data_IF_947375365581
#
_entry.id   IF_947375365581
#
_cell.length_a   1.000
_cell.length_b   1.000
_cell.length_c   1.000
_cell.angle_alpha   90.00
_cell.angle_beta   90.00
_cell.angle_gamma   90.00
#
_symmetry.space_group_name_H-M   'P 1'
#
loop_
_entity.id
_entity.type
_entity.pdbx_description
1 polymer ?
#
# COMPACT_ATOMS: atom_id res chain seq x y z
N UNK A 1 23.23 4.46 -6.40
CA UNK A 1 22.78 5.94 -5.68
C UNK A 1 22.40 5.47 -4.56
N UNK A 2 21.74 4.36 -3.51
CA UNK A 2 22.42 4.13 -1.98
C UNK A 2 23.62 4.33 -1.84
N UNK A 3 25.18 3.61 -2.11
CA UNK A 3 26.52 3.53 -1.48
C UNK A 3 26.49 5.08 -1.95
N UNK A 4 26.45 5.18 -2.89
CA UNK A 4 27.10 7.46 -3.34
C UNK A 4 26.35 8.41 -2.48
N UNK A 5 25.24 8.16 -2.30
CA UNK A 5 23.53 9.15 -2.00
C UNK A 5 23.41 9.29 -0.86
N UNK A 6 23.69 8.04 0.14
CA UNK A 6 23.17 7.61 1.64
C UNK A 6 21.44 7.49 1.04
N UNK A 7 20.86 6.62 0.17
CA UNK A 7 19.78 6.83 -0.28
C UNK A 7 19.00 5.53 1.05
N UNK A 8 18.24 5.86 2.43
CA UNK A 8 17.58 5.39 2.68
C UNK A 8 16.06 4.34 2.18
N UNK A 9 15.48 5.11 1.31
CA UNK A 9 13.95 5.09 1.19
C UNK A 9 14.14 4.99 -0.23
N UNK A 10 13.03 3.78 -0.92
CA UNK A 10 13.10 3.64 -2.43
C UNK A 10 11.69 4.11 -2.50
N UNK A 11 10.77 4.23 -3.20
CA UNK A 11 9.65 4.20 -3.89
C UNK A 11 9.71 3.89 -4.56
N UNK A 12 8.80 2.78 -5.83
CA UNK A 12 8.71 2.10 -6.73
C UNK A 12 6.98 2.09 -7.60
N UNK A 13 6.81 3.30 -8.37
CA UNK A 13 5.51 3.13 -8.45
C UNK A 13 5.38 4.12 -10.14
N UNK A 14 4.20 2.72 -10.54
CA UNK A 14 3.68 1.75 -10.25
C UNK A 14 4.82 0.27 -10.74
N UNK A 15 4.41 -0.99 -9.65
CA UNK A 15 5.34 -1.91 -10.20
C UNK A 15 5.00 -2.53 -11.56
N UNK A 16 3.72 -2.48 -12.21
CA UNK A 16 3.28 -2.97 -13.11
C UNK A 16 4.23 -1.87 -14.66
N UNK A 17 4.71 -1.06 -14.10
CA UNK A 17 5.75 0.13 -15.17
C UNK A 17 7.21 -0.40 -15.11
N UNK A 18 7.54 -1.10 -14.05
CA UNK A 18 9.13 -1.80 -14.00
C UNK A 18 9.21 -3.09 -14.65
N UNK A 19 8.07 -3.73 -14.98
CA UNK A 19 8.07 -5.26 -15.34
C UNK A 19 8.57 -5.31 -16.44
N UNK A 20 9.85 -6.14 -16.28
CA UNK A 20 9.81 -6.74 -17.51
C UNK A 20 9.32 -6.93 -18.77
N UNK A 21 9.59 -6.41 -20.32
CA UNK A 21 8.04 -6.90 -20.90
C UNK A 21 8.73 -7.51 -21.61
N UNK A 22 10.28 -8.16 -21.82
CA UNK A 22 10.54 -9.75 -22.12
C UNK A 22 10.28 -10.96 -21.43
N UNK A 23 9.62 -10.87 -20.03
CA UNK A 23 8.84 -12.10 -19.26
C UNK A 23 7.90 -12.01 -20.02
N UNK A 24 8.14 -13.49 -20.52
CA UNK A 24 7.19 -14.15 -20.94
C UNK A 24 5.56 -14.17 -19.95
N UNK A 25 4.28 -14.23 -20.62
CA UNK A 25 3.25 -14.12 -19.87
C UNK A 25 2.71 -14.69 -18.74
N UNK A 26 3.42 -16.07 -18.99
CA UNK A 26 2.92 -17.54 -18.74
C UNK A 26 3.04 -17.69 -17.04
N UNK A 27 3.88 -17.24 -16.05
CA UNK A 27 4.25 -17.11 -14.98
C UNK A 27 4.42 -15.96 -14.21
N UNK A 28 3.64 -15.43 -14.47
CA UNK A 28 3.14 -13.59 -13.54
C UNK A 28 3.58 -14.14 -12.02
N UNK A 29 2.96 -14.79 -11.40
CA UNK A 29 2.92 -15.60 -10.13
C UNK A 29 4.99 -15.99 -9.87
N UNK A 30 5.25 -16.74 -10.73
CA UNK A 30 6.95 -16.73 -10.58
C UNK A 30 7.71 -15.20 -10.53
N UNK A 31 7.40 -14.89 -11.68
CA UNK A 31 7.52 -13.69 -11.92
C UNK A 31 7.62 -12.38 -10.64
N UNK A 32 6.34 -12.23 -10.09
CA UNK A 32 6.45 -11.79 -8.58
C UNK A 32 7.21 -12.00 -7.58
N UNK A 33 7.06 -13.89 -7.65
CA UNK A 33 8.52 -13.91 -6.23
C UNK A 33 9.40 -13.37 -6.78
N UNK A 34 9.92 -13.86 -7.61
CA UNK A 34 11.84 -13.32 -8.21
C UNK A 34 11.99 -11.93 -8.07
N UNK A 35 10.39 -11.14 -8.43
CA UNK A 35 10.79 -9.60 -8.02
C UNK A 35 11.34 -9.53 -6.64
N UNK A 36 10.28 -9.82 -6.06
CA UNK A 36 10.06 -9.36 -4.53
C UNK A 36 11.09 -9.79 -3.85
N UNK A 37 11.74 -11.34 -4.37
CA UNK A 37 12.94 -11.83 -3.33
C UNK A 37 14.14 -11.36 -3.21
N UNK A 38 14.28 -10.24 -4.57
CA UNK A 38 15.27 -9.40 -5.40
C UNK A 38 14.87 -8.35 -4.42
N UNK A 39 14.38 -7.69 -4.63
CA UNK A 39 13.82 -6.34 -3.67
C UNK A 39 14.15 -6.75 -2.28
N UNK A 40 13.60 -7.41 -1.68
CA UNK A 40 13.80 -8.25 -0.14
C UNK A 40 15.61 -8.29 0.11
N UNK A 41 16.11 -8.94 -0.63
CA UNK A 41 17.16 -9.01 -0.77
C UNK A 41 18.34 -7.93 -0.87
N UNK A 42 17.94 -7.19 -1.84
CA UNK A 42 18.49 -5.65 -1.50
C UNK A 42 18.17 -4.53 -0.81
N UNK A 43 17.47 -4.47 0.35
CA UNK A 43 16.79 -4.02 1.29
C UNK A 43 17.66 -4.16 2.37
N UNK A 44 17.63 -5.48 2.40
CA UNK A 44 18.26 -6.45 3.87
C UNK A 44 19.83 -5.95 3.44
N UNK A 45 20.16 -6.06 2.50
CA UNK A 45 21.71 -5.93 1.60
C UNK A 45 22.26 -4.38 2.09
N UNK A 46 21.12 -3.47 1.85
CA UNK A 46 21.90 -1.90 1.71
C UNK A 46 20.95 -0.98 2.94
N UNK A 47 20.21 -1.82 3.62
CA UNK A 47 19.62 -0.94 4.99
C UNK A 47 18.81 0.08 3.92
N UNK A 48 17.65 -0.62 3.20
CA UNK A 48 16.93 0.56 2.38
C UNK A 48 15.50 -0.12 2.95
N UNK A 49 14.51 1.33 3.14
CA UNK A 49 13.09 0.78 2.64
C UNK A 49 12.59 0.86 1.58
N UNK A 50 12.02 -0.37 1.12
CA UNK A 50 11.41 -0.03 -0.06
C UNK A 50 9.94 0.32 -0.14
N UNK A 51 9.04 1.20 -0.50
CA UNK A 51 8.06 1.14 -0.95
C UNK A 51 7.27 0.74 -2.36
N UNK A 52 6.60 -0.15 -2.61
CA UNK A 52 6.18 -0.73 -4.08
C UNK A 52 4.58 -0.06 -3.93
N UNK A 53 4.57 0.61 -4.84
CA UNK A 53 2.81 0.75 -5.82
C UNK A 53 2.31 -0.11 -6.15
N UNK A 54 1.45 -1.26 -6.27
CA UNK A 54 0.29 -1.99 -7.14
C UNK A 54 -0.76 -1.36 -6.81
N UNK A 55 -1.34 -1.39 -8.05
CA UNK A 55 -2.76 -1.25 -8.47
C UNK A 55 -3.46 -2.47 -8.12
N UNK A 56 -4.33 -2.73 -7.69
CA UNK A 56 -5.54 -4.15 -7.57
C UNK A 56 -6.54 -4.31 -9.18
N UNK A 57 -6.26 -5.55 -9.49
CA UNK A 57 -6.97 -6.17 -10.45
C UNK A 57 -8.02 -5.17 -10.65
N UNK A 58 -9.19 -5.36 -12.32
CA UNK A 58 -10.36 -4.82 -11.70
C UNK A 58 -11.10 -5.48 -11.08
N UNK A 59 -11.92 -4.95 -9.87
CA UNK A 59 -13.11 -4.89 -9.27
C UNK A 59 -14.08 -5.05 -9.66
N UNK A 60 -14.92 -5.71 -9.62
CA UNK A 60 -16.59 -6.07 -9.89
C UNK A 60 -16.97 -5.69 -8.58
N UNK A 61 -18.46 -5.01 -9.05
CA UNK A 61 -19.89 -4.13 -8.30
C UNK A 61 -19.88 -5.72 -7.91
N UNK A 62 -20.47 -6.06 -6.09
CA UNK A 62 -21.30 -7.01 -6.08
C UNK A 62 -22.93 -6.76 -6.13
N UNK A 63 -23.75 -7.65 -6.11
CA UNK A 63 -25.26 -7.75 -6.30
C UNK A 63 -25.86 -6.11 -5.44
N UNK A 64 -25.17 -5.90 -4.52
CA UNK A 64 -25.75 -4.39 -4.21
C UNK A 64 -25.23 -3.43 -4.52
N UNK A 65 -24.34 -3.18 -5.93
CA UNK A 65 -24.04 -2.35 -6.95
C UNK A 65 -22.84 -1.84 -6.06
N UNK A 66 -22.58 -2.55 -4.96
CA UNK A 66 -21.15 -1.54 -4.06
C UNK A 66 -19.51 -2.16 -4.64
N UNK A 67 -17.98 -1.69 -4.58
CA UNK A 67 -17.12 -2.34 -4.75
C UNK A 67 -16.89 -2.89 -3.73
N UNK A 68 -16.46 -3.70 -3.47
CA UNK A 68 -15.70 -4.53 -2.58
C UNK A 68 -14.28 -3.78 -2.15
N UNK A 69 -14.19 -3.52 -1.13
CA UNK A 69 -12.95 -3.32 -0.61
C UNK A 69 -11.71 -3.79 -0.92
N UNK A 70 -10.56 -3.20 -1.72
CA UNK A 70 -9.49 -4.21 -2.25
C UNK A 70 -8.48 -4.74 -1.31
N UNK A 71 -8.14 -5.99 -1.21
CA UNK A 71 -7.02 -6.69 -0.27
C UNK A 71 -5.48 -7.06 -1.32
N UNK A 72 -4.78 -7.00 -0.54
CA UNK A 72 -3.28 -7.38 -1.18
C UNK A 72 -3.37 -8.78 -1.84
N UNK A 73 -4.35 -9.60 -2.24
CA UNK A 73 -4.80 -10.57 -2.91
C UNK A 73 -5.47 -10.29 -4.41
N UNK A 74 -6.09 -8.97 -4.34
CA UNK A 74 -6.27 -8.03 -5.78
C UNK A 74 -5.72 -7.87 -6.76
N UNK A 75 -4.46 -7.96 -6.14
CA UNK A 75 -2.92 -7.24 -7.32
C UNK A 75 -2.96 -8.39 -7.83
N UNK A 76 -2.26 -8.80 -8.83
CA UNK A 76 -1.88 -9.49 -10.00
C UNK A 76 -0.30 -10.19 -9.66
N UNK A 77 -0.62 -11.75 -9.41
CA UNK A 77 0.31 -12.05 -8.22
C UNK A 77 -0.07 -12.22 -6.70
N UNK A 78 -1.34 -11.85 -6.62
CA UNK A 78 -2.18 -11.90 -5.13
C UNK A 78 -1.03 -12.62 -3.82
N UNK A 79 -1.31 -13.69 -3.84
CA UNK A 79 -0.55 -14.60 -2.98
C UNK A 79 0.88 -13.51 -2.50
N UNK A 80 1.75 -13.75 -3.56
CA UNK A 80 3.01 -13.49 -3.55
C UNK A 80 2.99 -12.21 -2.86
N UNK A 81 2.34 -11.59 -3.23
CA UNK A 81 2.41 -9.97 -2.67
C UNK A 81 2.01 -10.27 -0.79
N UNK A 82 0.76 -10.50 -0.61
CA UNK A 82 1.11 -11.37 0.58
C UNK A 82 1.83 -11.81 2.03
N UNK A 83 2.55 -12.92 0.80
CA UNK A 83 3.63 -13.49 1.52
C UNK A 83 4.58 -12.57 1.92
N UNK A 84 5.56 -12.49 1.03
CA UNK A 84 6.97 -10.86 0.91
C UNK A 84 6.90 -9.64 1.58
N UNK A 85 5.67 -9.52 1.27
CA UNK A 85 5.86 -8.59 2.34
C UNK A 85 5.69 -8.06 3.72
N UNK A 86 6.28 -7.59 4.04
CA UNK A 86 6.40 -6.96 6.02
C UNK A 86 5.35 -6.26 6.50
N UNK A 87 4.61 -5.03 5.19
CA UNK A 87 3.84 -4.44 5.69
C UNK A 87 2.78 -4.46 4.54
N UNK A 88 1.51 -4.15 4.38
CA UNK A 88 0.34 -3.91 3.31
C UNK A 88 -0.57 -2.67 3.78
N UNK A 89 -0.36 -1.84 2.88
CA UNK A 89 -1.65 -0.59 2.90
C UNK A 89 -2.14 -0.06 2.51
N UNK A 90 -3.31 0.24 2.24
CA UNK A 90 -4.53 0.24 1.50
C UNK A 90 -5.00 1.85 1.30
N UNK A 91 -4.68 2.11 0.08
CA UNK A 91 -4.93 3.80 0.35
C UNK A 91 -6.48 3.79 -0.72
N UNK A 92 -7.59 4.25 -0.16
CA UNK A 92 -8.83 4.37 -1.14
C UNK A 92 -9.49 5.49 -0.96
N UNK A 93 -9.73 5.97 -1.79
CA UNK A 93 -10.46 7.52 -2.10
C UNK A 93 -11.83 6.99 -2.77
N UNK A 94 -12.53 7.53 -1.16
CA UNK A 94 -14.28 7.75 -1.58
C UNK A 94 -14.58 8.95 -2.11
N UNK A 95 -15.37 8.74 -3.22
CA UNK A 95 -15.34 10.14 -4.18
C UNK A 95 -16.57 10.68 -3.72
N UNK A 96 -17.71 9.88 -3.47
CA UNK A 96 -18.98 10.24 -2.32
C UNK A 96 -18.73 11.50 -1.19
N UNK A 97 -17.89 10.46 -0.72
CA UNK A 97 -17.97 11.11 0.59
C UNK A 97 -16.53 12.36 0.77
N UNK A 98 -15.93 12.07 -0.28
CA UNK A 98 -14.55 13.21 -0.81
C UNK A 98 -13.73 13.15 0.30
N UNK A 99 -13.45 11.59 1.13
CA UNK A 99 -12.60 11.31 1.97
C UNK A 99 -11.42 10.34 1.23
N UNK A 100 -10.26 10.12 2.40
CA UNK A 100 -9.12 9.27 1.68
C UNK A 100 -8.81 8.32 2.99
N UNK A 101 -9.38 6.89 2.81
CA UNK A 101 -8.77 5.88 3.68
C UNK A 101 -7.49 5.10 3.57
N UNK A 102 -7.00 5.06 4.08
CA UNK A 102 -5.64 4.59 4.42
C UNK A 102 -5.94 3.27 5.78
N UNK A 103 -5.56 2.22 5.18
CA UNK A 103 -6.18 1.12 5.97
C UNK A 103 -4.35 0.61 6.31
N UNK A 104 -4.61 -0.35 7.60
CA UNK A 104 -3.30 -1.56 7.09
C UNK A 104 -3.91 -2.76 7.30
N UNK A 105 -3.46 -3.27 6.23
CA UNK A 105 -3.90 -4.61 5.55
C UNK A 105 -3.01 -6.10 6.10
N UNK A 106 -2.07 -5.52 6.42
CA UNK A 106 -0.74 -6.49 6.94
C UNK A 106 0.29 -5.85 7.60
N UNK A 107 0.30 -6.14 8.84
CA UNK A 107 1.90 -6.30 9.45
C UNK A 107 2.28 -7.70 9.95
N UNK A 108 3.62 -7.62 9.75
CA UNK A 108 4.44 -8.82 10.36
C UNK A 108 4.47 -8.76 11.34
N UNK A 109 4.98 -8.09 12.03
CA UNK A 109 5.69 -8.24 13.56
C UNK A 109 4.13 -7.43 14.11
N UNK A 110 3.48 -8.44 15.34
CA UNK A 110 2.22 -7.36 16.05
C UNK A 110 2.81 -6.27 16.65
N UNK A 111 4.05 -6.66 17.44
CA UNK A 111 4.67 -5.44 17.95
C UNK A 111 4.81 -3.72 17.38
N UNK A 112 4.38 -3.98 15.98
CA UNK A 112 4.81 -2.87 15.15
C UNK A 112 3.61 -2.31 14.78
N UNK A 113 2.61 -3.04 15.02
CA UNK A 113 1.17 -2.10 14.41
C UNK A 113 -0.30 -3.07 14.75
N UNK A 114 -1.20 -2.48 14.40
CA UNK A 114 -2.43 -3.58 14.37
C UNK A 114 -3.11 -3.89 12.70
N UNK A 115 -3.47 -4.96 12.55
CA UNK A 115 -4.08 -4.95 11.05
C UNK A 115 -5.57 -4.69 11.41
N UNK A 116 -5.90 -3.74 10.05
CA UNK A 116 -7.35 -3.16 10.03
C UNK A 116 -7.18 -1.86 10.75
N UNK A 117 -6.07 -1.55 11.16
CA UNK A 117 -6.19 -0.02 11.60
C UNK A 117 -6.29 0.34 10.51
N UNK A 118 -7.54 1.57 10.96
CA UNK A 118 -7.22 2.59 9.30
C UNK A 118 -7.74 4.57 9.98
N UNK A 119 -6.79 4.90 8.95
CA UNK A 119 -7.14 7.05 9.54
C UNK A 119 -7.68 7.15 8.08
N UNK A 120 -8.65 8.28 8.29
CA UNK A 120 -9.72 8.99 7.08
C UNK A 120 -8.72 10.28 6.84
N UNK A 121 -8.77 11.21 5.72
CA UNK A 121 -8.13 12.30 5.22
C UNK A 121 -9.46 12.50 4.67
N UNK A 122 -9.27 13.90 4.49
CA UNK A 122 -9.99 14.82 3.40
C UNK A 122 -8.61 15.54 3.02
N UNK A 123 -8.67 15.30 1.20
CA UNK A 123 -8.08 16.46 0.53
C UNK A 123 -8.66 17.83 0.72
N UNK A 124 -7.76 18.80 0.70
CA UNK A 124 -7.31 20.18 0.70
C UNK A 124 -6.78 21.15 -0.34
N UNK A 125 -7.78 21.49 -1.19
CA UNK A 125 -7.23 21.70 -2.51
C UNK A 125 -6.14 22.59 -2.47
N UNK A 126 -6.68 24.09 -1.46
CA UNK A 126 -5.86 25.18 -1.32
C UNK A 126 -4.00 24.90 -1.17
N UNK A 127 -4.16 24.00 -0.21
CA UNK A 127 -2.69 23.77 0.29
C UNK A 127 -2.17 22.42 -0.33
N UNK A 128 -2.92 21.84 -0.84
CA UNK A 128 -2.58 20.62 -1.75
C UNK A 128 -1.87 19.39 -0.76
N UNK A 129 -2.72 19.15 0.58
CA UNK A 129 -2.38 18.47 1.20
C UNK A 129 -3.68 17.56 1.47
N UNK A 130 -2.81 16.58 2.15
CA UNK A 130 -3.90 15.82 3.15
C UNK A 130 -4.08 16.57 4.35
N UNK A 131 -5.34 16.20 4.86
CA UNK A 131 -5.66 16.51 6.33
C UNK A 131 -6.43 15.38 7.05
N UNK A 132 -6.34 15.09 8.89
CA UNK A 132 -7.14 14.24 8.98
C UNK A 132 -8.79 14.56 9.03
N UNK A 133 -9.53 13.58 8.80
CA UNK A 133 -10.79 13.83 8.53
C UNK A 133 -11.49 13.54 9.89
N UNK A 134 -11.49 14.25 10.79
CA UNK A 134 -11.85 14.59 12.08
C UNK A 134 -13.55 14.68 11.83
N UNK A 135 -14.09 13.39 12.16
CA UNK A 135 -15.53 13.31 12.68
C UNK A 135 -16.06 13.69 13.40
N UNK A 136 -17.23 14.45 13.81
CA UNK A 136 -17.35 14.74 14.91
C UNK A 136 -17.65 14.29 16.34
N UNK A 137 -17.32 13.28 16.22
CA UNK A 137 -17.70 12.31 17.56
C UNK A 137 -15.94 12.19 18.12
N UNK A 138 -15.08 12.24 17.02
CA UNK A 138 -13.73 12.15 17.70
C UNK A 138 -13.35 13.53 17.88
N UNK A 139 -14.13 15.08 17.77
CA UNK A 139 -13.67 15.97 18.17
C UNK A 139 -13.94 15.95 19.74
N UNK A 140 -14.36 15.31 20.22
CA UNK A 140 -14.54 15.41 21.78
C UNK A 140 -13.32 14.32 22.52
N UNK A 141 -12.71 13.74 22.43
CA UNK A 141 -11.24 13.18 22.74
C UNK A 141 -10.02 14.07 22.45
N UNK A 142 -9.61 14.32 23.80
CA UNK A 142 -8.05 14.82 23.44
C UNK A 142 -7.53 13.89 22.45
N UNK A 143 -6.31 14.25 22.32
CA UNK A 143 -5.36 13.67 21.75
C UNK A 143 -4.04 12.98 22.86
N UNK A 144 -3.57 11.64 22.69
CA UNK A 144 -3.11 10.87 23.60
C UNK A 144 -1.81 11.79 23.79
N UNK A 145 -1.28 12.88 23.27
CA UNK A 145 -0.15 13.50 23.37
C UNK A 145 0.07 15.35 24.05
N UNK A 146 -1.54 15.56 24.09
CA UNK A 146 -1.77 16.98 24.90
C UNK A 146 -1.69 16.67 26.43
#
# INVERSE_FOLDING_TARGET
>A
LVKRKGIKCLVLDPFNKIRDIDAKSDDVNRYTMDYLAKIEAFCKKYDVLTFIVAHPTKMYKTNDGKIEEPTMYNIKGGGEWYDASYHGLLVHRDYDAKTTKVKVLKVKFQNLGENGAESHFTWEPRSGSFVPHVTDEAAAEPMPWE
#
